data_IF_083875153974
#
_entry.id   IF_083875153974
#
_cell.length_a   1.000
_cell.length_b   1.000
_cell.length_c   1.000
_cell.angle_alpha   90.00
_cell.angle_beta   90.00
_cell.angle_gamma   90.00
#
_symmetry.space_group_name_H-M   'P 1'
#
loop_
_entity.id
_entity.type
_entity.pdbx_description
1 polymer ?
#
# COMPACT_ATOMS: atom_id res chain seq x y z
N UNK A 1 11.13 -16.74 -30.93
CA UNK A 1 11.54 -15.30 -30.81
C UNK A 1 12.19 -15.22 -29.20
N UNK A 2 13.40 -14.71 -29.45
CA UNK A 2 14.45 -15.28 -28.53
C UNK A 2 14.73 -15.18 -27.43
N UNK A 3 14.72 -15.92 -26.16
CA UNK A 3 14.35 -15.51 -24.33
C UNK A 3 15.83 -14.45 -24.07
N UNK A 4 15.56 -13.64 -23.62
CA UNK A 4 16.49 -13.04 -23.02
C UNK A 4 17.96 -13.20 -22.10
N UNK A 5 18.93 -13.67 -22.77
CA UNK A 5 20.12 -14.28 -21.64
C UNK A 5 20.43 -13.34 -20.61
N UNK A 6 19.87 -12.76 -20.40
CA UNK A 6 21.17 -11.68 -19.61
C UNK A 6 20.42 -11.76 -18.28
N UNK A 7 19.63 -12.06 -17.88
CA UNK A 7 18.93 -11.88 -16.27
C UNK A 7 19.67 -13.68 -15.24
N UNK A 8 20.40 -14.04 -16.35
CA UNK A 8 21.18 -15.55 -15.67
C UNK A 8 22.19 -15.21 -15.23
N UNK A 9 23.36 -14.22 -15.77
CA UNK A 9 24.25 -13.32 -15.98
C UNK A 9 24.98 -12.60 -14.63
N UNK A 10 23.39 -12.00 -14.59
CA UNK A 10 23.51 -11.02 -13.19
C UNK A 10 23.16 -11.75 -11.70
N UNK A 11 22.14 -12.72 -12.30
CA UNK A 11 22.02 -13.78 -10.77
C UNK A 11 22.94 -14.50 -10.21
N UNK A 12 24.11 -14.97 -11.56
CA UNK A 12 25.31 -15.73 -11.62
C UNK A 12 26.25 -14.84 -10.89
N UNK A 13 26.40 -13.76 -11.19
CA UNK A 13 27.30 -12.21 -10.39
C UNK A 13 26.84 -12.42 -8.92
N UNK A 14 25.45 -11.86 -8.57
CA UNK A 14 24.93 -11.76 -7.19
C UNK A 14 25.55 -13.14 -6.37
N UNK A 15 25.32 -14.63 -6.65
CA UNK A 15 25.63 -15.54 -6.00
C UNK A 15 27.01 -15.71 -5.92
N UNK A 16 28.41 -15.36 -6.96
CA UNK A 16 29.57 -15.33 -6.91
C UNK A 16 30.06 -14.28 -5.90
N UNK A 17 29.08 -12.73 -5.77
CA UNK A 17 29.70 -11.80 -5.20
C UNK A 17 28.87 -12.33 -3.79
N UNK A 18 27.82 -13.27 -3.30
CA UNK A 18 27.65 -13.92 -1.97
C UNK A 18 28.84 -15.27 -1.74
N UNK A 19 29.16 -15.97 -2.69
CA UNK A 19 29.95 -17.04 -2.60
C UNK A 19 31.78 -16.11 -2.02
N UNK A 20 31.95 -15.18 -2.99
CA UNK A 20 33.20 -14.63 -2.84
C UNK A 20 32.82 -14.22 -1.12
N UNK A 21 31.99 -13.19 -0.84
CA UNK A 21 31.46 -12.67 0.65
C UNK A 21 31.59 -13.47 1.65
N UNK A 22 30.74 -14.50 1.63
CA UNK A 22 30.94 -15.94 1.74
C UNK A 22 32.72 -17.08 2.19
N UNK A 23 32.89 -16.90 1.40
CA UNK A 23 35.04 -17.08 1.32
C UNK A 23 35.81 -16.18 1.67
N UNK A 24 34.97 -14.58 1.30
CA UNK A 24 36.35 -13.54 2.18
C UNK A 24 35.99 -13.89 3.31
N UNK A 25 34.89 -13.50 3.83
CA UNK A 25 34.40 -13.68 5.32
C UNK A 25 35.18 -15.10 5.96
N UNK A 26 34.91 -16.14 5.18
CA UNK A 26 35.63 -17.08 6.46
C UNK A 26 36.96 -17.45 5.82
N UNK A 27 37.55 -16.86 5.17
CA UNK A 27 39.17 -16.95 4.89
C UNK A 27 39.15 -15.91 6.10
N UNK A 28 38.63 -14.92 6.38
CA UNK A 28 39.24 -13.77 6.55
C UNK A 28 39.01 -14.27 8.70
N UNK A 29 38.24 -15.13 9.13
CA UNK A 29 37.79 -16.13 10.14
C UNK A 29 39.13 -17.33 10.15
N UNK A 30 39.66 -18.08 8.82
CA UNK A 30 40.43 -19.18 8.81
C UNK A 30 41.83 -18.65 9.45
N UNK A 31 42.02 -17.46 9.01
CA UNK A 31 43.44 -16.80 8.90
C UNK A 31 43.76 -16.02 10.13
N UNK A 32 42.18 -15.51 10.96
CA UNK A 32 42.53 -15.63 12.42
C UNK A 32 42.47 -16.22 13.36
N UNK A 33 41.14 -17.47 13.16
CA UNK A 33 41.33 -18.46 14.44
C UNK A 33 42.41 -19.26 14.36
N UNK A 34 43.20 -19.56 13.47
CA UNK A 34 44.28 -20.31 13.23
C UNK A 34 45.78 -19.50 13.65
N UNK A 35 45.84 -18.51 14.30
CA UNK A 35 47.28 -18.17 14.35
C UNK A 35 47.36 -18.31 15.78
N UNK A 36 47.57 -19.12 16.57
CA UNK A 36 48.18 -19.35 17.37
C UNK A 36 49.73 -20.23 16.96
N UNK A 37 51.25 -19.29 17.87
CA UNK A 37 52.38 -19.54 17.35
C UNK A 37 53.34 -20.91 17.87
N UNK A 38 52.84 -21.83 16.97
CA UNK A 38 53.66 -23.08 16.82
C UNK A 38 55.23 -22.30 15.92
N UNK A 39 56.74 -22.02 16.84
CA UNK A 39 57.49 -21.30 16.39
C UNK A 39 58.38 -22.70 15.54
N UNK A 40 58.61 -22.36 14.16
CA UNK A 40 59.72 -22.77 13.25
C UNK A 40 60.37 -21.99 12.50
N UNK A 41 62.18 -21.75 12.93
CA UNK A 41 62.09 -20.91 12.44
C UNK A 41 62.72 -20.90 10.43
N UNK A 42 63.02 -19.74 9.65
CA UNK A 42 63.35 -19.96 8.32
C UNK A 42 63.65 -18.88 7.69
N UNK A 43 64.88 -18.31 7.33
CA UNK A 43 65.34 -16.87 6.57
C UNK A 43 64.62 -16.09 5.55
N UNK A 44 64.30 -14.99 5.50
CA UNK A 44 64.62 -14.10 4.44
C UNK A 44 63.25 -14.19 3.39
N UNK A 45 62.91 -12.89 4.14
CA UNK A 45 61.87 -11.82 3.35
C UNK A 45 61.03 -10.90 3.89
N UNK A 46 61.65 -9.78 4.46
CA UNK A 46 60.26 -8.33 5.15
C UNK A 46 60.89 -7.65 6.10
N UNK A 47 62.24 -6.76 5.47
CA UNK A 47 62.70 -5.73 6.12
C UNK A 47 61.59 -4.76 6.23
N UNK A 48 60.57 -4.24 5.63
CA UNK A 48 59.31 -3.72 5.85
C UNK A 48 57.95 -4.09 6.71
N UNK A 49 57.88 -4.78 7.05
CA UNK A 49 57.12 -5.72 7.74
C UNK A 49 57.16 -6.09 9.82
N UNK A 50 58.46 -6.00 9.43
CA UNK A 50 59.09 -6.11 11.12
C UNK A 50 58.51 -4.80 11.46
N UNK A 51 58.90 -3.59 10.91
CA UNK A 51 58.86 -2.45 11.43
C UNK A 51 57.39 -2.10 12.03
N UNK A 52 56.31 -2.23 11.39
CA UNK A 52 55.24 -2.60 11.70
C UNK A 52 54.54 -3.53 12.84
N UNK A 53 54.86 -4.27 12.98
CA UNK A 53 55.10 -5.77 14.08
C UNK A 53 55.95 -5.38 15.39
N UNK A 54 57.01 -4.24 15.13
CA UNK A 54 57.31 -3.64 16.33
C UNK A 54 57.02 -2.92 17.09
N UNK A 55 55.91 -1.81 15.87
CA UNK A 55 55.31 -0.88 16.81
C UNK A 55 54.05 -1.07 17.53
N UNK A 56 53.65 -2.01 16.77
CA UNK A 56 52.34 -3.26 17.56
C UNK A 56 52.75 -4.47 18.96
N UNK A 57 53.78 -4.25 19.15
CA UNK A 57 54.12 -5.03 20.00
C UNK A 57 54.60 -4.45 21.75
N UNK A 58 54.86 -3.18 21.33
CA UNK A 58 54.84 -2.28 22.35
C UNK A 58 53.68 -2.11 22.80
N UNK A 59 52.95 -2.07 22.58
CA UNK A 59 51.46 -1.62 22.81
C UNK A 59 50.56 -2.77 23.56
N UNK A 60 51.34 -4.28 23.47
CA UNK A 60 50.85 -5.41 23.82
C UNK A 60 51.14 -6.21 25.39
N UNK A 61 51.59 -4.84 26.14
CA UNK A 61 52.18 -5.67 27.64
C UNK A 61 51.31 -5.12 28.28
N UNK A 62 49.72 -4.82 28.41
CA UNK A 62 49.22 -4.78 29.31
C UNK A 62 47.52 -4.24 28.90
N UNK A 63 46.56 -5.11 29.70
CA UNK A 63 45.00 -4.49 29.58
C UNK A 63 44.31 -6.04 27.99
N UNK A 64 43.63 -6.61 28.96
CA UNK A 64 42.42 -7.30 28.33
C UNK A 64 42.17 -7.62 26.95
N UNK A 65 41.68 -8.36 27.01
CA UNK A 65 41.26 -8.91 25.55
C UNK A 65 39.38 -8.34 25.26
N UNK A 66 39.50 -7.25 24.83
CA UNK A 66 38.84 -6.43 24.19
C UNK A 66 38.69 -5.73 22.94
N UNK A 67 40.16 -5.86 22.79
CA UNK A 67 40.09 -4.62 21.23
C UNK A 67 40.13 -5.35 19.92
N UNK A 68 40.16 -7.18 19.88
CA UNK A 68 39.94 -7.22 18.47
C UNK A 68 38.57 -7.50 17.97
N UNK A 69 37.57 -7.58 19.07
CA UNK A 69 36.44 -7.90 18.58
C UNK A 69 35.74 -6.47 18.27
N UNK A 70 36.56 -4.76 19.12
CA UNK A 70 36.30 -3.32 18.23
C UNK A 70 37.12 -3.38 16.63
N UNK A 71 38.31 -3.73 16.54
CA UNK A 71 38.74 -3.84 15.27
C UNK A 71 37.67 -4.67 14.32
N UNK A 72 37.00 -5.65 14.55
CA UNK A 72 36.57 -6.32 13.51
C UNK A 72 35.20 -6.22 13.26
N UNK A 73 34.22 -5.26 14.08
CA UNK A 73 33.46 -4.45 14.44
C UNK A 73 33.51 -3.20 13.18
N UNK A 74 34.68 -2.15 13.60
CA UNK A 74 34.69 -1.12 12.86
C UNK A 74 35.03 -1.75 11.07
N UNK A 75 36.02 -2.87 10.89
CA UNK A 75 36.28 -3.24 9.80
C UNK A 75 34.84 -3.80 9.20
N UNK A 76 33.88 -4.67 9.70
CA UNK A 76 32.67 -5.11 9.00
C UNK A 76 31.73 -3.38 8.68
N UNK A 77 31.76 -2.59 9.79
CA UNK A 77 31.23 -1.70 9.50
C UNK A 77 31.50 -0.82 8.66
N UNK A 78 32.78 -0.34 8.31
CA UNK A 78 33.45 -0.31 6.90
C UNK A 78 32.66 -0.84 5.78
N UNK A 79 32.99 -1.71 5.87
CA UNK A 79 32.31 -2.99 4.24
C UNK A 79 30.94 -2.76 4.07
N UNK A 80 30.05 -2.73 5.77
CA UNK A 80 28.40 -2.46 4.81
C UNK A 80 28.02 -0.72 4.80
N UNK A 81 29.37 0.00 4.98
CA UNK A 81 28.91 1.75 4.56
C UNK A 81 28.82 1.66 3.26
N UNK A 82 30.40 1.04 2.94
CA UNK A 82 30.63 0.64 1.35
C UNK A 82 29.71 -0.07 0.69
N UNK A 83 29.21 -0.85 0.86
CA UNK A 83 28.14 -1.68 0.19
C UNK A 83 26.30 -0.88 0.13
N UNK A 84 26.42 -0.43 1.35
CA UNK A 84 25.08 0.15 1.14
C UNK A 84 24.90 1.31 -0.06
N UNK A 85 26.07 2.46 0.40
CA UNK A 85 26.58 3.54 -0.72
C UNK A 85 26.72 2.86 -1.63
N UNK A 86 27.34 1.89 -2.56
CA UNK A 86 27.47 1.34 -4.07
C UNK A 86 25.93 0.93 -4.26
N UNK A 87 24.52 0.24 -3.36
CA UNK A 87 23.48 -0.06 -3.33
C UNK A 87 22.55 0.81 -3.31
N UNK A 88 22.71 2.01 -2.72
CA UNK A 88 22.31 3.24 -3.57
C UNK A 88 22.25 4.18 -4.47
N UNK A 89 23.44 3.93 -4.72
CA UNK A 89 23.78 4.65 -6.52
C UNK A 89 23.45 3.75 -7.57
N UNK A 90 23.68 2.18 -7.28
CA UNK A 90 23.07 1.23 -8.08
C UNK A 90 21.48 1.40 -8.31
N UNK A 91 20.58 1.98 -7.27
CA UNK A 91 19.52 1.93 -7.32
C UNK A 91 18.88 3.23 -7.38
N UNK A 92 19.08 4.56 -7.17
CA UNK A 92 18.78 5.52 -6.90
C UNK A 92 19.37 6.10 -8.37
N UNK A 93 20.76 6.14 -9.11
CA UNK A 93 20.88 6.87 -10.10
C UNK A 93 21.02 5.50 -11.66
N UNK A 94 21.22 4.41 -11.23
CA UNK A 94 21.06 3.20 -12.08
C UNK A 94 19.57 2.68 -12.50
N UNK A 95 18.96 2.57 -11.47
CA UNK A 95 18.04 1.72 -11.77
C UNK A 95 16.44 2.71 -11.45
N UNK A 96 16.65 4.21 -11.42
CA UNK A 96 15.42 5.06 -11.82
C UNK A 96 14.65 4.54 -10.30
N UNK A 97 15.17 4.56 -8.83
CA UNK A 97 14.04 4.69 -8.12
C UNK A 97 12.99 5.24 -7.71
N UNK A 98 13.39 6.89 -7.83
CA UNK A 98 12.49 7.54 -7.94
C UNK A 98 11.00 7.64 -9.08
N UNK A 99 11.29 7.20 -10.19
CA UNK A 99 10.49 6.79 -11.15
C UNK A 99 9.35 5.59 -10.76
N UNK A 100 10.47 4.39 -10.05
CA UNK A 100 9.37 2.94 -9.59
C UNK A 100 8.61 3.84 -8.70
N UNK A 101 9.00 4.71 -7.55
CA UNK A 101 8.25 4.96 -6.51
C UNK A 101 6.82 6.21 -6.89
N UNK A 102 7.42 6.57 -8.30
CA UNK A 102 5.88 7.63 -8.52
C UNK A 102 5.18 6.29 -9.04
N UNK A 103 5.23 5.29 -9.85
CA UNK A 103 4.70 4.40 -10.51
C UNK A 103 4.03 3.66 -9.97
N UNK A 104 4.65 3.42 -8.40
CA UNK A 104 3.57 2.49 -7.00
C UNK A 104 2.58 3.56 -6.92
N UNK A 105 3.11 5.07 -6.80
CA UNK A 105 1.98 6.18 -6.37
C UNK A 105 1.07 6.09 -7.80
N UNK A 106 1.13 6.17 -8.57
CA UNK A 106 0.25 6.53 -9.56
C UNK A 106 -1.09 5.17 -9.48
N UNK A 107 -0.47 3.85 -9.45
CA UNK A 107 -1.10 2.75 -9.53
C UNK A 107 -1.76 2.46 -8.20
N UNK A 108 -0.77 1.94 -7.13
CA UNK A 108 -1.44 1.38 -5.80
C UNK A 108 -2.05 2.58 -4.94
N UNK A 109 -1.79 3.98 -5.43
CA UNK A 109 -2.22 4.89 -4.12
C UNK A 109 -3.20 5.83 -4.96
N UNK A 110 -3.51 5.44 -6.34
CA UNK A 110 -4.75 6.27 -7.51
C UNK A 110 -4.15 7.47 -7.32
N UNK A 111 -3.00 7.52 -7.66
CA UNK A 111 -2.27 8.70 -7.83
C UNK A 111 -2.80 9.49 -9.46
N UNK A 112 -3.09 8.66 -10.27
CA UNK A 112 -3.94 8.63 -11.63
C UNK A 112 -5.45 8.19 -11.68
N UNK A 113 -5.66 9.93 -10.85
CA UNK A 113 -7.97 9.92 -10.59
C UNK A 113 -8.05 9.35 -11.82
N UNK A 114 -7.95 10.18 -12.90
CA UNK A 114 -8.85 10.10 -14.27
C UNK A 114 -8.57 8.78 -14.73
N UNK A 115 -7.45 8.10 -15.18
CA UNK A 115 -7.37 6.15 -15.46
C UNK A 115 -8.49 5.65 -14.75
N UNK A 116 -8.43 6.02 -12.88
CA UNK A 116 -8.98 4.82 -12.14
C UNK A 116 -10.75 5.44 -12.26
N UNK A 117 -10.92 6.41 -12.84
CA UNK A 117 -12.77 7.03 -13.04
C UNK A 117 -12.93 6.14 -14.39
N UNK A 118 -11.90 6.60 -15.27
CA UNK A 118 -12.43 5.64 -16.58
C UNK A 118 -12.34 4.54 -16.49
N UNK A 119 -11.34 3.75 -15.41
CA UNK A 119 -11.80 2.21 -15.46
C UNK A 119 -12.71 1.65 -14.58
N UNK A 120 -13.26 2.13 -13.44
CA UNK A 120 -14.17 1.98 -12.89
C UNK A 120 -15.76 2.35 -13.81
N UNK A 121 -15.35 2.98 -14.45
CA UNK A 121 -16.87 3.22 -15.60
C UNK A 121 -17.24 1.97 -16.09
N UNK A 122 -15.80 1.53 -16.79
CA UNK A 122 -16.02 0.35 -17.92
C UNK A 122 -16.26 -0.69 -17.22
N UNK A 123 -15.09 -1.26 -15.84
CA UNK A 123 -15.43 -2.22 -15.30
C UNK A 123 -16.50 -3.09 -13.99
N UNK A 124 -17.39 -1.80 -14.06
CA UNK A 124 -18.64 -1.32 -13.24
C UNK A 124 -19.67 -2.77 -13.44
N UNK A 125 -19.70 -2.83 -14.88
CA UNK A 125 -20.69 -4.00 -14.97
C UNK A 125 -20.42 -5.32 -14.99
N UNK A 126 -18.97 -5.86 -15.21
CA UNK A 126 -18.73 -6.78 -15.08
C UNK A 126 -17.71 -7.41 -14.03
N UNK A 127 -17.60 -6.62 -12.61
CA UNK A 127 -16.79 -6.45 -11.55
C UNK A 127 -18.17 -6.56 -10.12
N UNK A 128 -19.39 -6.31 -10.72
CA UNK A 128 -20.65 -6.13 -9.70
C UNK A 128 -20.91 -7.97 -9.43
N UNK A 129 -20.76 -8.55 -10.44
CA UNK A 129 -21.30 -10.11 -10.25
C UNK A 129 -20.17 -11.03 -9.55
N UNK A 130 -20.14 -12.01 -8.91
CA UNK A 130 -18.96 -12.67 -8.36
C UNK A 130 -18.17 -13.24 -9.50
N UNK A 131 -16.90 -13.05 -9.16
CA UNK A 131 -15.73 -13.25 -10.23
C UNK A 131 -16.11 -14.56 -11.01
N UNK A 132 -15.65 -15.17 -12.32
CA UNK A 132 -15.45 -15.97 -13.23
C UNK A 132 -13.66 -16.29 -13.69
N UNK A 133 -13.94 -17.38 -14.03
CA UNK A 133 -12.12 -17.24 -14.81
C UNK A 133 -11.78 -16.56 -15.86
N UNK A 134 -13.11 -16.30 -16.74
CA UNK A 134 -11.96 -14.88 -17.39
C UNK A 134 -12.14 -13.46 -17.01
N UNK A 135 -13.10 -13.52 -15.82
CA UNK A 135 -13.21 -11.83 -15.12
C UNK A 135 -11.62 -11.17 -15.03
N UNK A 136 -10.56 -12.31 -15.03
CA UNK A 136 -9.13 -11.53 -14.65
C UNK A 136 -8.76 -10.93 -15.75
N UNK A 137 -8.96 -11.83 -17.16
CA UNK A 137 -8.61 -11.04 -18.59
C UNK A 137 -9.55 -10.15 -18.88
N UNK A 138 -10.81 -9.91 -18.73
CA UNK A 138 -11.53 -9.10 -18.84
C UNK A 138 -11.20 -7.92 -18.45
N UNK A 139 -10.67 -7.79 -17.19
CA UNK A 139 -10.69 -6.45 -16.24
C UNK A 139 -9.02 -5.97 -16.89
N UNK A 140 -8.55 -6.63 -16.96
CA UNK A 140 -6.90 -6.22 -17.66
C UNK A 140 -7.69 -5.50 -18.84
N UNK A 141 -8.51 -6.04 -20.05
CA UNK A 141 -8.24 -5.49 -21.41
C UNK A 141 -9.40 -3.89 -21.09
N UNK A 142 -10.05 -3.84 -20.01
CA UNK A 142 -10.86 -2.89 -19.86
C UNK A 142 -10.30 -1.82 -18.82
N UNK A 143 -9.08 -2.10 -18.55
CA UNK A 143 -7.55 -1.21 -17.81
C UNK A 143 -6.54 -0.91 -18.74
N UNK A 144 -6.75 -1.82 -19.79
CA UNK A 144 -5.90 -1.10 -21.19
C UNK A 144 -6.78 -0.17 -21.63
N UNK A 145 -7.98 -0.46 -22.05
CA UNK A 145 -9.14 0.55 -22.75
C UNK A 145 -9.39 1.98 -22.15
N UNK A 146 -9.00 1.63 -20.78
CA UNK A 146 -9.48 2.86 -20.08
C UNK A 146 -8.22 3.84 -19.94
N UNK A 147 -6.84 3.03 -19.93
CA UNK A 147 -5.45 3.85 -20.13
C UNK A 147 -5.31 4.50 -21.54
N UNK A 148 -5.61 3.66 -22.76
CA UNK A 148 -5.38 4.37 -24.10
C UNK A 148 -6.73 5.41 -24.33
N UNK A 149 -7.98 5.23 -23.28
CA UNK A 149 -8.92 6.53 -23.30
C UNK A 149 -8.52 7.65 -22.52
N UNK A 150 -7.85 7.99 -21.69
CA UNK A 150 -6.97 8.96 -20.97
C UNK A 150 -5.89 9.34 -21.77
N UNK A 151 -4.95 8.56 -22.57
CA UNK A 151 -3.84 8.97 -23.65
C UNK A 151 -2.90 8.74 -22.76
N UNK A 152 -2.40 7.68 -22.00
CA UNK A 152 -1.23 7.37 -21.09
C UNK A 152 -0.40 7.07 -22.12
N UNK A 153 0.53 8.06 -21.99
CA UNK A 153 1.62 8.05 -23.01
C UNK A 153 2.51 7.09 -23.33
N UNK A 154 2.67 6.46 -22.15
CA UNK A 154 4.08 5.32 -21.96
C UNK A 154 3.27 3.79 -22.23
N UNK A 155 3.21 3.40 -23.25
CA UNK A 155 3.21 1.85 -23.62
C UNK A 155 3.91 0.84 -23.35
N UNK A 156 5.58 1.28 -22.36
CA UNK A 156 6.00 0.33 -22.26
C UNK A 156 5.88 0.13 -20.75
N UNK A 157 4.69 1.17 -19.90
CA UNK A 157 4.41 0.86 -18.08
C UNK A 157 3.24 -0.15 -18.28
N UNK A 158 2.14 -0.28 -19.18
CA UNK A 158 1.13 -1.08 -18.90
C UNK A 158 1.57 -3.02 -18.88
N UNK A 159 2.61 -3.31 -19.81
CA UNK A 159 2.82 -4.57 -19.58
C UNK A 159 3.65 -4.86 -18.11
N UNK A 160 3.89 -3.84 -17.25
CA UNK A 160 4.15 -4.03 -15.79
C UNK A 160 3.33 -3.78 -14.80
N UNK A 161 1.93 -3.90 -15.27
CA UNK A 161 1.13 -3.84 -14.29
C UNK A 161 0.15 -5.17 -14.66
N UNK A 162 -0.32 -5.65 -13.78
CA UNK A 162 -1.83 -6.55 -14.28
C UNK A 162 -2.65 -6.48 -13.13
N UNK A 163 -3.72 -6.72 -13.44
CA UNK A 163 -4.82 -6.57 -12.59
C UNK A 163 -5.42 -8.07 -12.16
N UNK A 164 -5.55 -8.19 -10.82
CA UNK A 164 -5.22 -10.09 -9.99
C UNK A 164 -6.66 -10.21 -9.61
N UNK A 165 -7.68 -11.30 -10.00
CA UNK A 165 -8.51 -11.44 -9.39
C UNK A 165 -8.24 -12.41 -8.65
N UNK A 166 -8.80 -12.54 -7.46
CA UNK A 166 -8.92 -13.96 -6.11
C UNK A 166 -10.60 -14.45 -6.50
N UNK A 167 -10.39 -15.71 -7.09
CA UNK A 167 -11.25 -16.87 -7.47
C UNK A 167 -10.92 -18.50 -6.90
N UNK A 168 -12.19 -19.02 -5.87
CA UNK A 168 -12.03 -20.27 -5.53
C UNK A 168 -11.30 -21.33 -6.60
N UNK A 169 -11.48 -21.15 -7.63
CA UNK A 169 -11.17 -22.13 -9.21
C UNK A 169 -9.95 -22.20 -9.32
N UNK A 170 -8.94 -21.74 -8.93
CA UNK A 170 -7.28 -21.93 -9.18
C UNK A 170 -6.77 -23.12 -8.07
N UNK A 171 -7.43 -24.42 -8.34
CA UNK A 171 -7.00 -25.73 -8.04
C UNK A 171 -5.11 -25.38 -8.38
N UNK A 172 -5.06 -25.54 -7.02
CA UNK A 172 -3.19 -25.69 -7.36
C UNK A 172 -2.86 -26.52 -8.00
N UNK A 173 -2.36 -26.58 -9.15
CA UNK A 173 -1.50 -26.93 -9.98
C UNK A 173 -0.34 -26.93 -9.94
N UNK A 174 0.44 -26.34 -9.18
CA UNK A 174 1.81 -25.54 -8.60
C UNK A 174 2.14 -26.57 -7.24
N UNK A 175 1.76 -27.62 -6.83
CA UNK A 175 1.64 -28.30 -5.89
C UNK A 175 2.13 -29.99 -6.11
N UNK A 176 3.22 -30.16 -6.61
CA UNK A 176 3.86 -31.82 -6.72
C UNK A 176 5.07 -31.78 -6.60
N UNK A 177 5.73 -32.55 -5.35
CA UNK A 177 6.64 -32.46 -4.71
C UNK A 177 7.34 -31.95 -4.23
N UNK A 178 7.16 -31.45 -2.60
CA UNK A 178 7.97 -32.04 -1.66
C UNK A 178 7.93 -31.66 -0.32
N UNK A 179 7.33 -33.00 0.56
CA UNK A 179 7.62 -33.36 1.81
C UNK A 179 6.50 -32.82 3.34
N UNK A 180 5.75 -33.79 3.81
CA UNK A 180 4.62 -33.85 4.90
C UNK A 180 5.15 -33.04 5.83
N UNK A 181 4.14 -31.94 6.87
CA UNK A 181 4.09 -31.64 7.52
C UNK A 181 2.81 -31.28 8.06
N UNK A 182 1.79 -31.07 9.31
CA UNK A 182 0.66 -31.31 9.46
C UNK A 182 -0.57 -30.18 9.51
N UNK A 183 -1.19 -30.73 9.30
CA UNK A 183 -2.83 -29.75 8.44
C UNK A 183 -2.70 -28.48 9.42
N UNK A 184 -2.42 -27.66 8.67
CA UNK A 184 -3.19 -26.35 9.40
C UNK A 184 -4.80 -26.31 9.15
N UNK A 185 -5.51 -26.14 10.21
CA UNK A 185 -7.04 -26.04 9.97
C UNK A 185 -7.19 -24.72 9.03
N UNK A 186 -8.05 -24.99 7.43
CA UNK A 186 -8.26 -23.96 6.83
C UNK A 186 -9.59 -24.21 6.83
N UNK A 187 -10.25 -23.08 7.61
CA UNK A 187 -11.35 -22.53 7.85
C UNK A 187 -11.90 -22.26 6.41
N UNK A 188 -13.23 -22.45 5.81
CA UNK A 188 -13.54 -22.15 4.18
C UNK A 188 -13.40 -20.96 4.12
N UNK A 189 -12.73 -20.59 3.01
CA UNK A 189 -12.40 -19.32 2.59
C UNK A 189 -13.92 -18.76 2.25
N UNK A 190 -14.73 -17.88 2.55
CA UNK A 190 -15.96 -17.55 2.10
C UNK A 190 -15.52 -16.83 0.58
N UNK A 191 -15.95 -17.34 -0.29
CA UNK A 191 -16.11 -16.88 -2.19
C UNK A 191 -16.37 -15.61 -2.16
N UNK A 192 -15.11 -14.47 -2.68
CA UNK A 192 -15.99 -13.33 -2.82
C UNK A 192 -16.94 -12.86 -3.39
N UNK A 193 -17.84 -11.98 -2.55
CA UNK A 193 -19.34 -11.80 -3.30
C UNK A 193 -19.37 -10.72 -4.30
N UNK A 194 -18.22 -10.28 -4.71
CA UNK A 194 -18.58 -9.24 -6.07
C UNK A 194 -17.23 -9.46 -6.67
N UNK A 195 -16.31 -9.28 -7.73
CA UNK A 195 -15.46 -8.77 -8.58
C UNK A 195 -14.98 -8.10 -7.97
N UNK A 196 -15.37 -7.08 -7.25
CA UNK A 196 -14.68 -5.76 -6.72
C UNK A 196 -14.00 -6.15 -5.56
N UNK A 197 -14.06 -6.59 -4.56
CA UNK A 197 -13.66 -7.91 -3.61
C UNK A 197 -12.18 -8.38 -3.88
N UNK A 198 -12.55 -9.13 -4.50
CA UNK A 198 -11.89 -9.97 -5.56
C UNK A 198 -10.38 -9.54 -6.37
N UNK A 199 -10.54 -7.54 -6.13
CA UNK A 199 -9.84 -7.26 -7.21
C UNK A 199 -8.33 -7.25 -6.48
N UNK A 200 -7.05 -7.58 -7.15
CA UNK A 200 -5.88 -6.59 -6.69
C UNK A 200 -5.28 -6.09 -7.66
N UNK A 201 -4.23 -5.60 -7.83
CA UNK A 201 -3.17 -4.91 -8.68
C UNK A 201 -1.46 -5.93 -8.07
N UNK A 202 -0.74 -5.91 -9.31
CA UNK A 202 0.48 -6.62 -9.42
C UNK A 202 1.47 -5.86 -9.81
N UNK A 203 2.46 -5.37 -9.67
CA UNK A 203 3.23 -4.75 -10.66
C UNK A 203 4.59 -5.77 -10.75
N UNK A 204 5.24 -5.68 -11.65
CA UNK A 204 6.13 -6.43 -12.15
C UNK A 204 7.45 -6.07 -11.89
N UNK A 205 7.79 -5.94 -10.26
CA UNK A 205 9.67 -4.98 -10.40
C UNK A 205 10.61 -5.49 -11.10
N UNK A 206 11.25 -5.00 -11.31
CA UNK A 206 12.65 -5.57 -12.38
C UNK A 206 13.70 -5.66 -11.44
N UNK A 207 14.52 -6.16 -11.51
CA UNK A 207 16.16 -6.39 -10.68
C UNK A 207 16.51 -4.84 -10.80
N UNK A 208 17.29 -4.16 -10.01
CA UNK A 208 17.39 -4.69 -8.62
C UNK A 208 16.26 -4.65 -7.50
N UNK A 209 15.58 -3.78 -8.28
CA UNK A 209 14.15 -2.71 -6.95
C UNK A 209 13.57 -4.08 -6.25
N UNK A 210 13.41 -5.23 -6.56
CA UNK A 210 12.81 -6.57 -5.85
C UNK A 210 13.58 -6.49 -4.08
N UNK A 211 14.67 -5.61 -4.00
CA UNK A 211 14.76 -6.10 -2.64
C UNK A 211 14.39 -5.19 -1.94
N UNK A 212 13.71 -3.92 -2.51
CA UNK A 212 13.04 -2.89 -1.97
C UNK A 212 11.57 -3.25 -2.02
N UNK A 213 11.06 -3.22 -3.11
CA UNK A 213 9.71 -4.12 -3.52
C UNK A 213 9.50 -5.22 -3.46
N UNK A 214 9.59 -6.29 -1.88
CA UNK A 214 9.18 -7.64 -1.66
C UNK A 214 7.56 -8.04 -2.20
N UNK A 215 7.51 -8.87 -2.00
CA UNK A 215 6.08 -9.91 -2.33
C UNK A 215 5.09 -9.48 -1.13
N UNK A 216 5.84 -9.17 0.41
CA UNK A 216 5.33 -8.50 1.36
C UNK A 216 4.90 -7.14 1.49
N UNK A 217 6.08 -6.52 0.80
CA UNK A 217 5.66 -4.96 0.78
C UNK A 217 4.47 -4.32 0.01
N UNK A 218 4.59 -5.53 -1.60
CA UNK A 218 3.59 -4.93 -2.76
C UNK A 218 2.09 -5.41 -1.95
N UNK A 219 2.11 -7.01 -0.89
CA UNK A 219 0.52 -6.53 -0.37
C UNK A 219 0.26 -5.96 0.37
N UNK A 220 1.09 -5.30 1.46
CA UNK A 220 0.94 -3.92 2.13
C UNK A 220 0.14 -2.76 1.18
N UNK A 221 0.97 -2.87 -0.10
CA UNK A 221 0.07 -1.71 -0.86
C UNK A 221 -1.17 -2.37 -1.34
N UNK A 222 -1.33 -3.55 -1.66
CA UNK A 222 -2.60 -3.58 -2.62
C UNK A 222 -3.52 -3.61 -1.23
N UNK A 223 -3.28 -3.66 -0.30
CA UNK A 223 -4.63 -3.79 0.94
C UNK A 223 -4.80 -2.20 1.39
N UNK A 224 -4.28 -1.48 0.70
CA UNK A 224 -4.20 0.30 0.58
C UNK A 224 -5.07 0.44 -0.49
N UNK A 225 -4.40 -0.14 -1.60
CA UNK A 225 -5.00 -0.06 -2.92
C UNK A 225 -6.76 -0.06 -3.16
N UNK A 226 -6.64 -1.38 -3.17
CA UNK A 226 -8.41 -2.29 -2.68
C UNK A 226 -9.63 -1.09 -1.73
N UNK A 227 -8.74 -0.46 -0.81
CA UNK A 227 -9.76 0.81 0.42
C UNK A 227 -10.12 2.30 -0.28
N UNK A 228 -8.64 2.59 -1.35
CA UNK A 228 -8.70 3.58 -1.99
C UNK A 228 -10.16 3.46 -2.94
N UNK A 229 -9.83 2.06 -3.71
CA UNK A 229 -10.75 1.86 -4.84
C UNK A 229 -11.89 1.79 -4.50
N UNK A 230 -12.31 1.58 -3.35
CA UNK A 230 -13.58 1.24 -2.91
C UNK A 230 -14.22 2.57 -2.37
N UNK A 231 -13.53 3.64 -1.82
CA UNK A 231 -13.74 5.27 -1.46
C UNK A 231 -13.96 5.62 -2.60
N UNK A 232 -13.64 5.42 -3.59
CA UNK A 232 -13.72 6.03 -4.87
C UNK A 232 -14.33 5.74 -6.04
N UNK A 233 -14.53 4.34 -5.87
CA UNK A 233 -15.91 3.74 -6.24
C UNK A 233 -17.63 4.61 -6.00
N UNK A 234 -17.29 4.22 -4.53
CA UNK A 234 -18.58 4.81 -3.78
C UNK A 234 -18.71 6.36 -4.21
N UNK A 235 -17.94 7.01 -4.28
CA UNK A 235 -17.79 8.42 -4.74
C UNK A 235 -18.31 8.77 -5.75
N UNK A 236 -17.75 8.19 -7.02
CA UNK A 236 -18.45 7.93 -8.57
C UNK A 236 -19.59 7.25 -8.46
N UNK A 237 -20.42 6.62 -7.60
CA UNK A 237 -21.54 5.64 -8.13
C UNK A 237 -22.61 6.98 -7.37
N UNK A 238 -21.91 7.75 -6.05
CA UNK A 238 -23.04 8.65 -5.50
C UNK A 238 -23.33 10.04 -6.38
N UNK A 239 -22.03 10.24 -7.29
CA UNK A 239 -21.96 11.19 -8.57
C UNK A 239 -23.12 11.10 -9.74
N UNK A 240 -23.14 9.36 -10.11
CA UNK A 240 -24.03 8.88 -10.99
C UNK A 240 -25.36 8.98 -10.63
N UNK A 241 -25.72 8.90 -9.62
CA UNK A 241 -26.55 8.61 -8.82
C UNK A 241 -27.70 10.33 -8.95
N UNK A 242 -26.77 11.34 -8.98
CA UNK A 242 -27.06 12.62 -9.30
C UNK A 242 -27.27 13.04 -10.36
N UNK A 243 -26.64 12.19 -11.10
CA UNK A 243 -26.88 13.01 -12.76
C UNK A 243 -28.21 12.48 -13.34
N UNK A 244 -28.62 11.20 -12.88
CA UNK A 244 -29.81 10.49 -13.14
C UNK A 244 -30.64 11.30 -12.35
N UNK A 245 -31.00 11.69 -11.29
CA UNK A 245 -31.66 12.81 -10.30
C UNK A 245 -31.60 14.26 -11.20
N UNK A 246 -30.53 14.96 -11.79
CA UNK A 246 -30.37 15.98 -12.41
C UNK A 246 -31.66 15.85 -13.45
N UNK A 247 -31.07 15.06 -14.73
CA UNK A 247 -32.14 14.64 -15.51
C UNK A 247 -33.60 14.48 -15.51
N UNK A 248 -34.07 14.01 -14.71
CA UNK A 248 -35.24 14.40 -13.51
C UNK A 248 -36.26 15.66 -12.76
N UNK A 249 -34.94 16.69 -13.10
CA UNK A 249 -35.20 17.53 -12.45
C UNK A 249 -37.27 18.33 -12.76
N UNK A 250 -37.30 18.40 -14.21
CA UNK A 250 -38.32 19.04 -14.25
C UNK A 250 -40.07 18.14 -14.47
N UNK A 251 -39.86 17.08 -13.69
CA UNK A 251 -40.79 15.87 -12.86
C UNK A 251 -41.26 16.79 -11.80
N UNK A 252 -42.74 16.53 -11.15
CA UNK A 252 -42.86 17.00 -10.08
C UNK A 252 -42.39 16.23 -8.61
N UNK A 253 -41.80 17.27 -7.72
CA UNK A 253 -40.73 16.72 -6.67
C UNK A 253 -41.80 16.68 -5.45
N UNK A 254 -41.71 15.13 -5.03
CA UNK A 254 -42.46 14.24 -4.12
C UNK A 254 -41.72 14.63 -2.44
N UNK A 255 -42.10 14.31 -1.69
CA UNK A 255 -41.34 14.53 -0.07
C UNK A 255 -40.36 13.44 0.12
N UNK A 256 -40.42 11.72 -0.75
CA UNK A 256 -39.53 11.16 -0.84
C UNK A 256 -38.39 11.45 -1.90
N UNK A 257 -38.53 12.29 -2.45
CA UNK A 257 -37.13 13.07 -3.05
C UNK A 257 -36.43 13.53 -2.40
N UNK A 258 -37.19 14.62 -2.09
CA UNK A 258 -36.80 15.71 -0.65
C UNK A 258 -35.52 14.65 0.40
N UNK A 259 -36.04 13.76 0.69
CA UNK A 259 -35.14 12.70 1.68
C UNK A 259 -34.16 12.14 0.99
N UNK A 260 -34.07 11.03 -0.24
CA UNK A 260 -33.26 11.06 -1.48
C UNK A 260 -32.20 12.24 -1.29
N UNK A 261 -32.60 13.15 -1.70
CA UNK A 261 -31.85 14.22 -2.41
C UNK A 261 -31.12 14.63 -0.78
N UNK A 262 -31.32 14.84 0.20
CA UNK A 262 -30.66 15.11 2.21
C UNK A 262 -30.23 14.07 2.18
N UNK A 263 -30.36 12.40 1.98
CA UNK A 263 -29.29 12.25 2.57
C UNK A 263 -28.41 11.85 1.58
N UNK A 264 -28.46 11.66 0.26
CA UNK A 264 -27.51 11.63 -0.68
C UNK A 264 -26.52 12.99 -0.47
N UNK A 265 -26.63 13.87 -0.49
CA UNK A 265 -25.62 14.94 0.10
C UNK A 265 -24.79 14.70 1.03
N UNK A 266 -25.38 14.34 1.97
CA UNK A 266 -24.91 13.98 3.39
C UNK A 266 -23.88 12.68 3.47
N UNK A 267 -24.24 12.01 2.44
CA UNK A 267 -23.22 10.46 2.06
C UNK A 267 -22.18 11.19 0.99
N UNK A 268 -22.22 11.90 -0.18
CA UNK A 268 -21.60 12.25 -0.85
C UNK A 268 -20.37 13.49 0.01
N UNK A 269 -21.00 14.32 1.04
CA UNK A 269 -20.39 15.30 1.74
C UNK A 269 -19.83 14.45 2.91
N UNK A 270 -19.53 13.20 3.34
CA UNK A 270 -18.97 12.22 4.16
C UNK A 270 -17.98 11.68 3.40
N UNK A 271 -18.01 11.21 2.25
CA UNK A 271 -17.28 10.22 0.97
C UNK A 271 -15.78 11.13 0.71
N UNK A 272 -16.51 12.67 0.25
CA UNK A 272 -15.46 13.22 -0.46
C UNK A 272 -14.87 13.95 0.51
N UNK A 273 -15.26 14.28 1.71
CA UNK A 273 -14.39 14.80 3.07
C UNK A 273 -13.38 13.50 3.50
N UNK A 274 -13.80 12.17 3.37
CA UNK A 274 -13.09 11.03 3.61
C UNK A 274 -11.43 11.00 2.86
N UNK A 275 -12.43 11.05 1.22
CA UNK A 275 -11.11 11.06 -0.18
C UNK A 275 -10.50 11.81 -0.26
N UNK A 276 -10.96 13.15 0.22
CA UNK A 276 -9.66 14.37 0.52
C UNK A 276 -8.84 14.30 1.40
N UNK A 277 -8.95 13.89 2.74
CA UNK A 277 -8.79 13.60 3.90
C UNK A 277 -7.03 12.23 3.22
N UNK A 278 -8.02 11.50 2.96
CA UNK A 278 -7.01 10.05 2.10
C UNK A 278 -5.28 10.79 1.11
N UNK A 279 -6.42 11.77 0.11
CA UNK A 279 -4.86 12.04 -0.66
C UNK A 279 -4.40 12.99 -0.02
N UNK A 280 -4.62 14.01 0.37
CA UNK A 280 -3.93 15.53 0.48
C UNK A 280 -3.35 15.40 1.68
N UNK A 281 -3.97 14.69 3.19
CA UNK A 281 -3.28 14.83 4.47
C UNK A 281 -2.24 13.45 4.68
N UNK A 282 -2.39 12.56 3.83
CA UNK A 282 -2.02 11.19 4.47
C UNK A 282 -1.43 11.19 2.94
N UNK A 283 -1.70 10.63 1.40
CA UNK A 283 -0.80 9.86 0.84
C UNK A 283 0.42 11.10 0.17
N UNK A 284 -0.51 12.50 -0.12
CA UNK A 284 0.73 13.30 -0.36
C UNK A 284 1.65 14.14 0.49
N UNK A 285 1.42 14.05 1.75
CA UNK A 285 2.42 14.15 2.56
C UNK A 285 3.40 13.50 3.08
N UNK A 286 2.71 12.08 3.25
CA UNK A 286 3.91 11.16 3.32
C UNK A 286 4.68 10.44 2.32
N UNK A 287 4.11 10.81 1.42
CA UNK A 287 5.28 10.35 0.13
C UNK A 287 5.70 11.26 -0.17
N UNK A 288 5.55 12.61 0.22
CA UNK A 288 6.92 13.66 -0.07
C UNK A 288 7.65 13.82 0.83
N UNK A 289 7.54 13.40 2.47
CA UNK A 289 8.13 13.10 3.75
C UNK A 289 9.39 11.95 2.95
N UNK A 290 9.29 10.98 2.50
CA UNK A 290 9.69 9.62 1.77
C UNK A 290 10.72 10.28 0.70
N UNK A 291 9.81 11.17 -0.38
CA UNK A 291 11.05 11.46 -1.34
C UNK A 291 11.83 12.55 -0.95
N UNK A 292 11.83 13.08 0.31
CA UNK A 292 12.90 14.31 0.84
C UNK A 292 13.66 13.55 1.76
N UNK A 293 13.56 12.20 2.26
CA UNK A 293 14.05 11.63 3.10
C UNK A 293 14.95 10.85 1.79
N UNK A 294 14.78 10.14 1.07
CA UNK A 294 15.55 9.05 -0.21
C UNK A 294 16.37 10.26 -0.83
N UNK A 295 16.36 11.55 -0.95
CA UNK A 295 17.09 12.36 -1.71
C UNK A 295 18.09 13.45 -0.88
N UNK A 296 17.90 13.08 0.58
CA UNK A 296 19.09 13.56 1.59
C UNK A 296 19.90 12.59 2.41
N UNK A 297 19.66 11.17 1.71
CA UNK A 297 20.83 9.85 2.40
C UNK A 297 21.00 9.27 1.18
N UNK A 298 22.46 8.98 1.67
CA UNK A 298 23.48 7.81 0.38
C UNK A 298 23.39 6.88 1.26
N UNK A 299 22.71 6.32 1.74
CA UNK A 299 22.49 4.77 2.65
C UNK A 299 21.25 3.92 1.90
N UNK A 300 21.29 2.92 1.61
CA UNK A 300 20.16 2.41 1.46
C UNK A 300 19.58 1.62 2.45
N UNK A 301 19.96 1.31 3.76
CA UNK A 301 19.18 1.23 4.82
C UNK A 301 18.30 2.14 5.01
N UNK A 302 18.77 3.33 5.59
CA UNK A 302 18.18 4.37 5.25
C UNK A 302 17.25 4.25 4.59
N UNK A 303 17.18 4.55 3.54
CA UNK A 303 16.04 4.53 2.23
C UNK A 303 15.21 3.41 2.07
N UNK A 304 15.36 2.33 3.20
CA UNK A 304 14.63 1.02 3.30
C UNK A 304 13.52 1.31 4.56
N UNK A 305 14.25 1.61 5.62
CA UNK A 305 13.57 2.08 6.88
C UNK A 305 12.36 3.10 6.36
N UNK A 306 12.77 4.53 5.36
CA UNK A 306 12.05 5.67 5.21
C UNK A 306 10.80 4.86 4.37
N UNK A 307 11.06 3.97 3.81
CA UNK A 307 10.08 3.54 3.15
C UNK A 307 8.68 2.29 3.75
N UNK A 308 9.77 1.96 4.88
CA UNK A 308 9.08 0.66 5.96
C UNK A 308 8.45 1.27 6.73
N UNK A 309 8.74 2.68 7.29
CA UNK A 309 7.98 3.68 8.08
C UNK A 309 6.86 4.44 7.15
N UNK A 310 7.15 5.03 6.02
CA UNK A 310 6.22 5.05 5.09
C UNK A 310 4.75 4.10 4.85
N UNK A 311 5.18 3.21 4.77
CA UNK A 311 3.44 2.22 4.20
C UNK A 311 3.09 1.97 5.27
N UNK A 312 3.94 2.04 6.94
CA UNK A 312 3.67 1.98 8.13
C UNK A 312 2.43 2.65 8.49
N UNK A 313 2.76 4.24 8.21
CA UNK A 313 2.22 5.32 8.29
C UNK A 313 0.62 5.43 7.19
N UNK A 314 0.73 4.90 5.83
CA UNK A 314 -0.20 4.71 5.29
C UNK A 314 -1.38 4.01 5.90
N UNK A 315 -0.81 2.54 6.12
CA UNK A 315 -1.95 1.99 6.62
C UNK A 315 -2.74 2.08 7.94
N UNK A 316 -1.76 3.32 9.10
CA UNK A 316 -2.33 3.45 10.26
C UNK A 316 -3.28 4.55 10.15
N UNK A 317 -2.67 6.18 9.21
CA UNK A 317 -3.30 6.81 9.18
C UNK A 317 -4.53 7.06 8.34
N UNK A 318 -4.17 5.95 7.22
CA UNK A 318 -6.15 5.44 6.30
C UNK A 318 -7.02 5.15 7.28
N UNK A 319 -6.85 4.67 8.46
CA UNK A 319 -7.51 4.44 9.47
C UNK A 319 -7.56 2.27 8.89
N UNK A 320 -6.86 2.26 8.27
CA UNK A 320 -7.09 0.81 8.05
C UNK A 320 -6.45 -0.38 9.03
N UNK A 321 -5.74 -0.01 10.04
CA UNK A 321 -5.31 -0.33 11.15
C UNK A 321 -5.89 -0.54 12.39
N UNK A 322 -6.98 0.64 12.60
CA UNK A 322 -8.14 0.61 13.37
C UNK A 322 -9.28 0.20 13.35
N UNK A 323 -9.57 -0.93 13.65
CA UNK A 323 -10.63 -2.02 13.19
C UNK A 323 -12.08 -1.12 13.66
N UNK A 324 -12.15 -0.53 14.81
CA UNK A 324 -13.73 0.41 14.91
C UNK A 324 -14.19 1.01 14.08
N UNK A 325 -12.46 2.00 13.46
CA UNK A 325 -12.94 3.00 12.26
C UNK A 325 -13.26 2.66 11.25
N UNK A 326 -12.78 1.36 11.16
CA UNK A 326 -12.21 0.78 9.69
C UNK A 326 -13.34 0.01 9.53
N UNK A 327 -13.53 -0.70 10.38
CA UNK A 327 -15.26 -1.46 10.31
C UNK A 327 -16.82 0.17 10.66
N UNK A 328 -16.47 0.56 10.92
CA UNK A 328 -17.71 2.06 10.52
C UNK A 328 -17.80 2.50 9.35
N UNK A 329 -16.61 2.72 8.78
CA UNK A 329 -16.31 3.68 7.60
C UNK A 329 -16.77 2.53 6.51
N UNK A 330 -16.08 1.02 6.22
CA UNK A 330 -16.88 0.49 5.32
C UNK A 330 -18.25 -0.24 5.47
N UNK A 331 -19.11 -0.15 6.99
CA UNK A 331 -20.50 -0.12 6.56
C UNK A 331 -20.83 1.15 6.24
N UNK A 332 -20.60 2.44 6.25
CA UNK A 332 -21.08 3.31 5.36
C UNK A 332 -20.98 3.88 4.25
N UNK A 333 -19.81 2.88 3.53
CA UNK A 333 -19.76 2.81 2.03
C UNK A 333 -20.11 1.40 1.89
N UNK A 334 -21.01 0.85 2.37
CA UNK A 334 -21.83 -0.17 2.07
C UNK A 334 -23.27 0.36 1.71
N UNK A 335 -23.76 0.81 2.86
CA UNK A 335 -25.08 1.77 3.21
C UNK A 335 -24.93 3.14 2.04
N UNK A 336 -23.78 3.42 1.44
CA UNK A 336 -23.71 4.25 0.41
C UNK A 336 -24.18 3.59 -1.35
N UNK A 337 -23.06 2.59 -1.21
CA UNK A 337 -23.59 1.50 -2.36
C UNK A 337 -25.03 1.04 -2.45
N UNK A 338 -25.73 0.29 -0.98
CA UNK A 338 -26.96 0.56 -1.41
C UNK A 338 -28.07 1.01 -1.39
N UNK A 339 -27.48 2.56 -0.82
CA UNK A 339 -28.31 3.85 -1.59
C UNK A 339 -28.36 4.05 -3.27
N UNK A 340 -27.14 4.15 -3.75
CA UNK A 340 -27.11 4.15 -5.15
C UNK A 340 -28.00 3.13 -6.02
N UNK A 341 -28.13 1.78 -5.81
CA UNK A 341 -28.71 0.58 -6.33
C UNK A 341 -29.87 0.85 -6.01
N UNK A 342 -30.77 1.31 -4.84
CA UNK A 342 -31.66 1.83 -4.88
C UNK A 342 -32.64 2.83 -5.84
N UNK A 343 -31.73 4.20 -6.13
CA UNK A 343 -31.89 5.48 -6.56
C UNK A 343 -31.62 4.99 -7.95
N UNK A 344 -31.06 3.68 -8.54
CA UNK A 344 -30.49 3.63 -9.85
C UNK A 344 -31.75 2.57 -10.43
N UNK A 345 -32.23 1.46 -9.25
CA UNK A 345 -33.55 1.01 -9.41
C UNK A 345 -34.60 1.35 -9.80
N UNK A 346 -35.21 2.71 -8.68
CA UNK A 346 -36.27 3.51 -8.44
C UNK A 346 -35.51 4.82 -9.09
N UNK A 347 -36.05 5.27 -10.34
CA UNK A 347 -35.39 6.48 -10.66
C UNK A 347 -37.11 7.55 -10.51
N UNK A 348 -38.11 7.00 -10.06
CA UNK A 348 -39.56 7.61 -10.21
C UNK A 348 -39.63 7.33 -8.79
N UNK A 349 -40.87 7.84 -8.02
CA UNK A 349 -41.27 7.77 -6.75
C UNK A 349 -41.26 6.15 -6.67
N UNK A 350 -40.60 6.56 -5.07
CA UNK A 350 -40.98 4.99 -4.66
C UNK A 350 -42.14 4.13 -3.86
N UNK A 351 -42.28 3.17 -4.48
CA UNK A 351 -42.95 2.46 -4.17
C UNK A 351 -42.76 2.01 -2.37
N UNK A 352 -43.93 1.81 -2.02
CA UNK A 352 -43.97 1.56 -0.22
C UNK A 352 -42.77 0.37 0.39
N UNK A 353 -42.24 -0.15 -0.35
CA UNK A 353 -41.07 -1.02 -0.34
C UNK A 353 -40.03 -0.08 -0.46
N UNK A 354 -39.61 0.62 -1.42
CA UNK A 354 -38.53 1.34 -1.57
C UNK A 354 -39.01 2.27 -0.66
N UNK A 355 -39.47 2.99 -0.34
CA UNK A 355 -39.95 3.84 0.94
C UNK A 355 -39.44 3.15 2.33
N UNK A 356 -39.69 1.61 2.61
CA UNK A 356 -38.97 1.41 4.12
C UNK A 356 -37.79 1.24 3.89
N UNK A 357 -37.31 0.26 2.75
CA UNK A 357 -35.89 0.71 2.43
C UNK A 357 -34.85 1.69 2.35
N UNK A 358 -35.56 3.09 1.79
CA UNK A 358 -35.14 4.16 2.50
C UNK A 358 -35.31 4.64 3.72
N UNK A 359 -36.11 4.58 4.38
CA UNK A 359 -36.03 4.66 5.56
C UNK A 359 -34.71 3.61 6.65
N UNK A 360 -34.65 2.32 6.37
CA UNK A 360 -33.65 1.83 6.64
C UNK A 360 -32.00 2.60 6.63
N UNK A 361 -31.98 2.79 5.40
CA UNK A 361 -31.00 3.15 5.14
C UNK A 361 -30.64 4.72 5.82
N UNK A 362 -31.53 5.76 5.62
CA UNK A 362 -31.30 6.63 6.54
C UNK A 362 -31.10 6.66 8.29
N UNK A 363 -31.49 5.42 8.54
CA UNK A 363 -31.76 5.02 10.13
C UNK A 363 -30.13 4.56 10.10
N UNK A 364 -29.82 3.86 9.23
CA UNK A 364 -28.53 3.12 9.35
C UNK A 364 -27.18 3.96 9.05
N UNK A 365 -27.16 4.98 8.28
CA UNK A 365 -26.16 6.25 7.76
C UNK A 365 -25.94 7.14 9.34
N UNK A 366 -27.55 7.59 9.08
CA UNK A 366 -27.16 8.52 10.67
C UNK A 366 -26.65 7.85 12.06
N UNK A 367 -26.80 6.39 11.69
CA UNK A 367 -26.05 6.04 13.52
C UNK A 367 -24.64 5.65 13.61
N UNK A 368 -24.35 5.19 11.87
CA UNK A 368 -23.04 4.55 11.47
C UNK A 368 -21.67 6.42 11.35
N UNK A 369 -22.32 7.34 11.07
CA UNK A 369 -21.98 8.83 11.15
C UNK A 369 -21.55 9.19 12.75
N UNK A 370 -23.13 8.94 13.18
CA UNK A 370 -22.97 9.63 14.70
C UNK A 370 -21.60 8.46 15.43
N UNK A 371 -22.04 7.24 15.27
CA UNK A 371 -20.75 6.39 16.02
C UNK A 371 -19.47 6.83 15.08
N UNK A 372 -19.44 7.35 13.98
CA UNK A 372 -18.01 7.99 13.83
C UNK A 372 -17.69 9.02 14.30
N UNK A 373 -18.74 9.97 14.44
CA UNK A 373 -17.92 11.17 14.96
C UNK A 373 -17.77 11.11 16.66
N UNK A 374 -18.19 9.95 17.44
CA UNK A 374 -18.17 9.44 18.61
C UNK A 374 -16.76 8.95 18.80
N UNK A 375 -16.33 8.15 17.87
CA UNK A 375 -15.02 7.06 18.49
C UNK A 375 -13.89 8.73 17.91
N UNK A 376 -14.05 9.58 16.87
CA UNK A 376 -13.01 10.32 16.58
C UNK A 376 -12.81 11.73 17.88
N UNK A 377 -14.15 12.14 17.99
CA UNK A 377 -14.02 12.98 19.20
C UNK A 377 -13.39 12.19 21.05
N UNK A 378 -13.54 10.97 20.97
CA UNK A 378 -12.90 10.35 22.17
C UNK A 378 -11.76 10.08 21.66
N UNK A 379 -10.89 10.08 20.61
CA UNK A 379 -9.51 9.76 20.45
C UNK A 379 -9.01 11.27 20.51
N UNK A 380 -9.62 12.68 19.96
CA UNK A 380 -9.45 13.36 19.91
C UNK A 380 -8.90 14.28 21.50
N UNK A 381 -9.76 13.83 22.54
CA UNK A 381 -9.97 14.53 23.66
C UNK A 381 -8.40 13.26 24.82
N UNK A 382 -7.88 12.23 24.10
CA UNK A 382 -7.37 11.93 25.04
C UNK A 382 -5.62 11.68 23.89
N UNK A 383 -5.65 13.08 23.40
CA UNK A 383 -4.49 13.21 22.71
C UNK A 383 -3.94 11.75 21.64
N UNK A 384 -4.03 10.95 21.48
CA UNK A 384 -3.49 9.79 21.12
C UNK A 384 -2.93 9.62 19.53
N UNK A 385 -3.60 10.50 18.96
CA UNK A 385 -3.14 10.49 17.48
C UNK A 385 -3.76 12.36 16.67
N UNK A 386 -2.76 12.75 16.01
CA UNK A 386 -2.84 13.84 15.82
C UNK A 386 -3.49 13.47 13.96
N UNK A 387 -4.05 12.62 13.44
CA UNK A 387 -4.15 12.11 12.10
C UNK A 387 -5.68 12.06 12.37
N UNK A 388 -6.17 11.58 13.31
CA UNK A 388 -7.37 11.22 13.47
C UNK A 388 -8.54 13.22 13.82
N UNK A 389 -7.73 13.54 14.52
CA UNK A 389 -7.97 14.71 14.85
C UNK A 389 -8.26 15.84 13.51
N UNK A 390 -7.45 15.81 12.64
CA UNK A 390 -7.20 16.11 11.36
C UNK A 390 -8.31 15.38 10.20
N UNK A 391 -8.93 14.82 10.05
CA UNK A 391 -10.07 14.16 9.59
C UNK A 391 -11.58 14.80 10.05
N UNK A 392 -11.65 14.45 11.78
CA UNK A 392 -12.13 15.08 12.65
C UNK A 392 -12.90 16.59 12.35
N UNK A 393 -11.86 17.45 12.29
CA UNK A 393 -11.48 18.84 11.50
C UNK A 393 -12.01 19.14 10.06
N UNK A 394 -11.79 18.27 9.30
CA UNK A 394 -12.44 18.57 8.06
C UNK A 394 -13.74 17.90 8.15
N UNK A 395 -14.43 17.33 8.46
CA UNK A 395 -15.46 16.55 8.51
C UNK A 395 -16.58 17.38 9.64
N UNK A 396 -15.54 18.29 10.47
CA UNK A 396 -16.90 19.31 11.80
C UNK A 396 -16.44 20.70 10.85
N UNK A 397 -15.58 20.76 10.04
CA UNK A 397 -15.49 22.35 9.57
C UNK A 397 -16.13 22.82 9.43
N UNK A 398 -17.52 23.05 9.20
CA UNK A 398 -18.79 23.28 9.03
C UNK A 398 -19.29 23.66 10.72
N UNK A 399 -18.91 23.19 10.95
CA UNK A 399 -19.60 22.74 12.89
C UNK A 399 -20.83 22.10 12.47
N UNK A 400 -21.08 21.12 11.32
CA UNK A 400 -22.75 20.84 11.05
C UNK A 400 -23.04 19.86 12.43
N UNK A 401 -21.80 18.81 12.88
CA UNK A 401 -22.51 17.55 13.52
C UNK A 401 -22.19 18.10 14.81
N UNK A 402 -21.30 19.19 15.14
CA UNK A 402 -20.92 19.89 16.51
C UNK A 402 -22.78 20.75 16.95
N UNK A 403 -22.97 21.28 16.00
CA UNK A 403 -24.84 21.61 16.29
C UNK A 403 -25.79 20.65 16.09
N UNK A 404 -25.66 20.01 15.40
CA UNK A 404 -26.70 19.02 15.20
C UNK A 404 -26.42 18.03 16.51
N UNK A 405 -25.62 17.91 17.50
CA UNK A 405 -25.78 16.97 18.54
C UNK A 405 -25.55 15.44 17.92
N UNK A 406 -24.64 15.57 16.77
CA UNK A 406 -24.82 13.71 16.13
C UNK A 406 -25.92 13.86 15.55
N UNK A 407 -26.98 13.97 15.50
CA UNK A 407 -28.19 13.51 14.95
C UNK A 407 -28.56 14.54 14.07
N UNK A 408 -29.11 14.15 12.83
CA UNK A 408 -29.97 15.34 11.97
C UNK A 408 -31.13 15.55 11.72
N UNK A 409 -31.23 16.51 12.41
CA UNK A 409 -32.74 17.21 11.82
C UNK A 409 -33.11 17.65 13.15
N UNK A 410 -33.06 17.67 14.65
CA UNK A 410 -34.07 18.90 15.58
C UNK A 410 -33.52 20.05 15.06
N UNK A 411 -33.79 20.70 14.03
CA UNK A 411 -34.52 22.21 13.76
C UNK A 411 -35.97 21.84 13.49
N UNK A 412 -36.67 22.68 14.29
CA UNK A 412 -38.19 22.65 13.84
C UNK A 412 -38.98 21.62 13.24
N UNK A 413 -40.25 21.44 14.16
CA UNK A 413 -41.51 21.51 13.61
C UNK A 413 -42.43 22.70 12.98
#
# INVERSE_FOLDING_TARGET
MLCPRNSCKDSFLFYFLLENLVFSVYEFFCLFVWTTPTAYGGSLARGQIGAAAASLHHSHSNVGSKPCLFHCNESLTLFCCFFSQHLWKLMVEESDLLGQLKIIKDFYLLGRGELFQAFIDTAQHMLKTPPTAVTEHDVNVAFQQSAHKVLLDDDNLLPLLHLTIEYHGKEHKDATQAREGPSRETSPREAPASGWAALGLSYKVQWPLHILFTPAVLEKYNVVFKYLLSVRRVQAELQHCWALQMQRKHLKSNQTDAVKWRLRNHMAFLVDNLQYYLQVDVLESQFSQLLHQINSTRDFESIRLAHDHFLSNLLAQSFILLKPVFHCLNEILDLCHSFCSLVSQNLGPLDERGAAQLSILVKGFSRQSSLLFKILSSVRNHQINSDLAQLLLRLDYNKYYTQAGGTLGSFGM
#
